data_IF_096899463086
#
_entry.id   IF_096899463086
#
_cell.length_a   1.000
_cell.length_b   1.000
_cell.length_c   1.000
_cell.angle_alpha   90.00
_cell.angle_beta   90.00
_cell.angle_gamma   90.00
#
_symmetry.space_group_name_H-M   'P 1'
#
loop_
_entity.id
_entity.type
_entity.pdbx_description
1 polymer ?
#
# COMPACT_ATOMS: atom_id res chain seq x y z
N UNK A 1 -5.34 -13.50 -5.96
CA UNK A 1 -5.03 -13.07 -4.63
C UNK A 1 -6.30 -13.27 -3.93
N UNK A 2 -5.65 -14.09 -2.73
CA UNK A 2 -6.14 -15.32 -2.06
C UNK A 2 -7.01 -14.45 -0.70
N UNK A 3 -7.97 -15.19 -0.99
CA UNK A 3 -9.10 -14.85 0.31
C UNK A 3 -9.22 -15.46 1.72
N UNK A 4 -9.21 -14.63 2.47
CA UNK A 4 -8.68 -15.22 3.91
C UNK A 4 -10.29 -15.76 4.66
N UNK A 5 -9.51 -17.12 4.28
CA UNK A 5 -10.95 -18.16 4.95
C UNK A 5 -11.17 -18.48 6.36
N UNK A 6 -12.05 -18.90 7.15
CA UNK A 6 -11.96 -19.44 8.11
C UNK A 6 -10.61 -20.47 8.77
N UNK A 7 -10.32 -21.22 7.88
CA UNK A 7 -9.25 -22.14 7.79
C UNK A 7 -8.02 -21.65 8.50
N UNK A 8 -7.78 -20.83 7.77
CA UNK A 8 -6.32 -19.81 7.60
C UNK A 8 -6.32 -18.60 8.64
N UNK A 9 -7.57 -17.89 9.08
CA UNK A 9 -7.66 -17.69 10.36
C UNK A 9 -7.52 -18.30 11.32
N UNK A 10 -8.35 -19.90 11.75
CA UNK A 10 -7.43 -20.69 12.34
C UNK A 10 -6.55 -21.06 12.91
N UNK A 11 -5.79 -20.86 11.58
CA UNK A 11 -4.58 -21.81 11.24
C UNK A 11 -3.63 -20.37 11.89
N UNK A 12 -3.74 -19.52 11.37
CA UNK A 12 -2.60 -18.37 12.28
C UNK A 12 -2.83 -18.05 13.68
N UNK A 13 -4.18 -18.09 14.26
CA UNK A 13 -4.38 -18.19 15.61
C UNK A 13 -3.65 -19.26 16.29
N UNK A 14 -3.56 -20.17 15.90
CA UNK A 14 -2.79 -21.51 16.70
C UNK A 14 -1.46 -21.17 16.54
N UNK A 15 -0.82 -20.82 15.17
CA UNK A 15 0.28 -20.14 14.90
C UNK A 15 0.96 -19.34 16.31
N UNK A 16 0.18 -18.21 16.25
CA UNK A 16 0.57 -17.28 17.66
C UNK A 16 -0.07 -17.53 18.46
N UNK A 17 -0.49 -18.65 18.91
CA UNK A 17 -0.65 -18.97 20.43
C UNK A 17 -2.15 -18.16 21.29
N UNK A 18 -2.98 -17.90 20.39
CA UNK A 18 -3.36 -16.87 20.87
C UNK A 18 -4.89 -17.24 21.22
N UNK A 19 -5.60 -16.51 22.30
CA UNK A 19 -6.96 -16.99 22.68
C UNK A 19 -7.44 -17.29 22.09
N UNK A 20 -8.75 -18.06 22.35
CA UNK A 20 -9.70 -18.80 21.50
C UNK A 20 -10.68 -16.82 20.49
N UNK A 21 -10.56 -16.81 19.69
CA UNK A 21 -11.11 -15.79 18.83
C UNK A 21 -12.87 -16.03 18.57
N UNK A 22 -13.72 -14.87 19.82
CA UNK A 22 -15.08 -14.82 20.02
C UNK A 22 -15.49 -14.63 18.39
N UNK A 23 -16.91 -15.00 18.39
CA UNK A 23 -17.39 -14.83 17.12
C UNK A 23 -17.14 -13.61 16.23
N UNK A 24 -17.65 -12.09 16.80
CA UNK A 24 -17.53 -11.02 16.26
C UNK A 24 -15.91 -10.59 15.90
N UNK A 25 -14.93 -10.81 16.63
CA UNK A 25 -13.70 -11.03 16.37
C UNK A 25 -13.00 -11.07 14.91
N UNK A 26 -13.78 -12.81 14.82
CA UNK A 26 -13.77 -13.36 13.11
C UNK A 26 -14.31 -12.59 12.57
N UNK A 27 -15.57 -12.04 12.44
CA UNK A 27 -16.28 -11.32 11.73
C UNK A 27 -15.48 -9.98 11.33
N UNK A 28 -15.29 -9.64 11.91
CA UNK A 28 -14.22 -7.93 12.02
C UNK A 28 -12.75 -8.55 11.35
N UNK A 29 -12.33 -9.23 11.25
CA UNK A 29 -10.98 -9.77 10.87
C UNK A 29 -11.63 -10.00 9.31
N UNK A 30 -12.92 -10.86 8.69
CA UNK A 30 -13.22 -10.90 7.41
C UNK A 30 -13.81 -9.88 6.77
N UNK A 31 -14.56 -8.70 7.42
CA UNK A 31 -14.84 -7.87 6.92
C UNK A 31 -13.20 -6.65 6.47
N UNK A 32 -12.40 -6.68 7.09
CA UNK A 32 -10.97 -6.44 7.28
C UNK A 32 -10.51 -6.94 5.90
N UNK A 33 -10.61 -8.12 5.95
CA UNK A 33 -10.11 -8.81 4.35
C UNK A 33 -10.54 -8.36 3.24
N UNK A 34 -11.82 -8.12 3.23
CA UNK A 34 -13.09 -7.76 2.02
C UNK A 34 -12.86 -6.22 1.81
N UNK A 35 -12.30 -5.40 2.53
CA UNK A 35 -11.68 -3.89 2.99
C UNK A 35 -10.45 -4.11 2.55
N UNK A 36 -9.32 -4.33 2.38
CA UNK A 36 -8.10 -4.93 1.88
C UNK A 36 -8.10 -4.78 0.58
N UNK A 37 -9.03 -5.91 0.51
CA UNK A 37 -9.29 -6.18 -1.24
C UNK A 37 -9.94 -5.35 -2.17
N UNK A 38 -10.64 -4.47 -1.58
CA UNK A 38 -11.03 -3.64 -2.19
C UNK A 38 -10.47 -2.54 -2.76
N UNK A 39 -9.50 -2.12 -1.49
CA UNK A 39 -8.58 -0.96 -1.52
C UNK A 39 -7.44 -1.76 -2.70
N UNK A 40 -7.05 -2.71 -2.99
CA UNK A 40 -6.46 -3.29 -3.41
C UNK A 40 -6.84 -3.06 -4.88
N UNK A 41 -7.64 -3.51 -4.96
CA UNK A 41 -8.64 -3.51 -6.28
C UNK A 41 -8.61 -2.28 -6.98
N UNK A 42 -8.89 -1.40 -6.22
CA UNK A 42 -8.98 0.56 -6.66
C UNK A 42 -7.76 0.97 -7.03
N UNK A 43 -6.41 0.88 -6.21
CA UNK A 43 -5.12 1.03 -5.85
C UNK A 43 -4.91 0.15 -7.62
N UNK A 44 -5.27 -0.91 -8.02
CA UNK A 44 -4.75 -1.32 -9.86
C UNK A 44 -5.79 -1.01 -10.72
N UNK A 45 -6.52 -0.16 -10.69
CA UNK A 45 -7.44 0.44 -11.53
C UNK A 45 -6.57 2.20 -11.67
N UNK A 46 -6.42 2.80 -10.32
CA UNK A 46 -5.76 4.37 -10.11
C UNK A 46 -3.85 3.67 -10.87
N UNK A 47 -3.59 3.01 -10.71
CA UNK A 47 -2.19 2.62 -11.31
C UNK A 47 -2.17 2.22 -12.66
N UNK A 48 -3.51 2.23 -13.09
CA UNK A 48 -3.57 1.96 -14.94
C UNK A 48 -3.89 3.70 -15.39
N UNK A 49 -4.18 4.33 -14.69
CA UNK A 49 -5.29 5.41 -15.14
C UNK A 49 -3.67 7.20 -14.65
N UNK A 50 -3.26 6.44 -13.80
CA UNK A 50 -2.13 7.53 -13.66
C UNK A 50 -1.45 8.02 -14.66
N UNK A 51 -1.19 9.00 -15.26
CA UNK A 51 -0.20 9.16 -16.41
C UNK A 51 1.14 9.63 -15.38
N UNK A 52 2.12 8.38 -15.77
CA UNK A 52 3.39 8.58 -15.15
C UNK A 52 3.76 9.97 -15.35
N UNK A 53 4.05 10.71 -14.14
CA UNK A 53 4.25 11.67 -14.19
C UNK A 53 5.56 12.19 -15.30
N UNK A 54 4.96 13.35 -16.42
CA UNK A 54 6.27 13.52 -17.15
C UNK A 54 7.33 14.34 -16.60
N UNK A 55 8.20 13.41 -16.16
CA UNK A 55 9.58 13.48 -15.58
C UNK A 55 10.54 14.32 -16.82
N UNK A 56 10.82 15.73 -16.87
CA UNK A 56 11.59 16.14 -17.44
C UNK A 56 12.91 15.83 -17.98
N UNK A 57 12.90 15.23 -18.94
CA UNK A 57 14.31 14.28 -19.43
C UNK A 57 15.62 15.33 -19.75
N UNK A 58 15.06 16.92 -19.82
CA UNK A 58 15.66 17.69 -19.90
C UNK A 58 17.34 17.81 -19.05
N UNK A 59 18.28 17.90 -19.31
CA UNK A 59 19.31 17.80 -18.72
C UNK A 59 18.75 19.12 -17.73
N UNK A 60 19.48 19.07 -16.10
CA UNK A 60 19.47 20.54 -15.60
C UNK A 60 20.47 21.65 -16.23
N UNK A 61 20.09 22.21 -16.46
CA UNK A 61 21.42 23.15 -17.07
C UNK A 61 22.00 24.17 -15.75
N UNK A 62 23.19 24.69 -16.19
CA UNK A 62 24.10 24.60 -15.08
C UNK A 62 23.27 25.85 -14.28
N UNK A 63 22.63 26.68 -15.16
CA UNK A 63 22.17 27.54 -14.28
C UNK A 63 20.65 27.40 -13.80
N UNK A 64 20.31 26.22 -13.87
CA UNK A 64 19.08 25.56 -13.22
C UNK A 64 19.58 25.02 -12.33
N UNK A 65 20.29 24.33 -11.69
CA UNK A 65 21.08 23.69 -11.10
C UNK A 65 22.08 24.60 -10.01
N UNK A 66 22.11 26.43 -10.20
CA UNK A 66 22.64 27.27 -9.62
C UNK A 66 21.91 27.93 -8.91
N UNK A 67 20.94 28.10 -9.75
CA UNK A 67 19.16 28.62 -9.29
C UNK A 67 18.66 27.83 -8.36
N UNK A 68 18.72 26.47 -8.33
CA UNK A 68 18.07 25.75 -7.27
C UNK A 68 18.91 25.50 -6.13
N UNK A 69 20.08 25.61 -6.16
CA UNK A 69 21.39 25.25 -4.85
C UNK A 69 21.68 27.04 -4.61
N UNK A 70 21.49 27.74 -5.19
CA UNK A 70 21.74 29.06 -4.60
C UNK A 70 22.65 29.62 -3.46
N UNK A 71 21.47 28.83 -2.16
CA UNK A 71 22.07 29.28 -0.79
C UNK A 71 23.25 28.22 0.25
N UNK A 72 23.79 26.86 -0.91
CA UNK A 72 24.62 26.33 -0.67
C UNK A 72 26.15 26.71 -0.88
N UNK A 73 25.75 27.97 -1.60
CA UNK A 73 27.24 28.55 -1.67
C UNK A 73 27.44 29.83 -0.36
N UNK A 74 28.25 29.24 0.90
CA UNK A 74 28.24 29.89 1.98
C UNK A 74 29.09 29.04 2.60
#
# INVERSE_FOLDING_TARGET
MNSLGFREIRAWRKERDLPKLLPWQMDAILAMDMKRRSVEAEKVNVAVDEPKAEVSKRPLTSRLFDALFASKVK
#
